data_IF_765046854614
#
_entry.id   IF_765046854614
#
_cell.length_a   1.000
_cell.length_b   1.000
_cell.length_c   1.000
_cell.angle_alpha   90.00
_cell.angle_beta   90.00
_cell.angle_gamma   90.00
#
_symmetry.space_group_name_H-M   'P 1'
#
loop_
_entity.id
_entity.type
_entity.pdbx_description
1 polymer ?
#
# COMPACT_ATOMS: atom_id res chain seq x y z
N UNK A 1 16.72 -0.98 -1.80
CA UNK A 1 15.68 -0.70 -0.40
C UNK A 1 14.11 -0.52 -0.94
N UNK A 2 14.03 0.57 -1.95
CA UNK A 2 12.78 0.66 -2.16
C UNK A 2 11.78 -0.43 -2.74
N UNK A 3 12.33 -1.47 -3.45
CA UNK A 3 11.65 -2.90 -3.98
C UNK A 3 10.55 -3.11 -2.91
N UNK A 4 11.52 -3.43 -2.10
CA UNK A 4 11.90 -4.04 -0.34
C UNK A 4 10.37 -3.42 0.28
N UNK A 5 10.01 -2.53 0.28
CA UNK A 5 9.49 -1.81 1.29
C UNK A 5 7.84 -1.63 0.27
N UNK A 6 8.04 -2.38 -1.42
CA UNK A 6 6.78 -2.11 -1.53
C UNK A 6 6.66 -3.55 -1.47
N UNK A 7 7.37 -4.71 -1.79
CA UNK A 7 7.08 -5.96 -1.46
C UNK A 7 6.71 -6.33 0.12
N UNK A 8 6.62 -5.75 0.89
CA UNK A 8 6.09 -5.43 1.95
C UNK A 8 5.02 -5.42 2.43
N UNK A 9 4.80 -3.86 1.47
CA UNK A 9 3.24 -3.83 1.45
C UNK A 9 2.63 -4.57 1.00
N UNK A 10 2.55 -5.42 -0.39
CA UNK A 10 2.05 -6.08 -0.57
C UNK A 10 1.81 -7.65 -0.01
N UNK A 11 2.34 -7.96 0.79
CA UNK A 11 2.64 -9.18 1.81
C UNK A 11 1.48 -8.67 3.09
N UNK A 12 1.88 -7.33 3.45
CA UNK A 12 0.73 -7.17 4.22
C UNK A 12 -0.67 -6.79 3.81
N UNK A 13 -1.12 -6.28 2.58
CA UNK A 13 -2.46 -6.31 1.92
C UNK A 13 -2.74 -7.76 1.82
N UNK A 14 -2.07 -9.01 2.02
CA UNK A 14 -2.36 -10.25 1.60
C UNK A 14 -3.72 -10.55 2.82
N UNK A 15 -2.46 -10.06 4.08
CA UNK A 15 -3.75 -10.04 5.76
C UNK A 15 -4.78 -9.98 5.95
N UNK A 16 -5.17 -8.06 4.88
CA UNK A 16 -6.29 -7.99 4.80
C UNK A 16 -7.45 -8.64 4.55
N UNK A 17 -6.86 -8.95 2.71
CA UNK A 17 -7.85 -9.86 2.59
C UNK A 17 -8.48 -11.58 2.85
N UNK A 18 -7.61 -11.91 3.38
CA UNK A 18 -7.59 -13.21 4.06
C UNK A 18 -8.80 -12.55 5.51
N UNK A 19 -8.22 -11.79 6.08
CA UNK A 19 -8.94 -10.91 7.08
C UNK A 19 -10.44 -10.94 6.60
N UNK A 20 -10.63 -10.22 5.36
CA UNK A 20 -11.86 -10.09 4.73
C UNK A 20 -12.92 -11.38 4.58
N UNK A 21 -12.29 -12.47 4.30
CA UNK A 21 -12.48 -13.68 4.15
C UNK A 21 -13.30 -14.31 4.97
N UNK A 22 -12.39 -13.97 6.15
CA UNK A 22 -12.62 -14.37 7.64
C UNK A 22 -14.05 -13.65 7.89
N UNK A 23 -14.07 -12.53 8.15
CA UNK A 23 -15.58 -11.73 8.39
C UNK A 23 -16.46 -11.83 7.57
N UNK A 24 -16.54 -11.99 6.44
CA UNK A 24 -17.59 -12.81 5.67
C UNK A 24 -17.79 -13.96 5.36
N UNK A 25 -17.05 -14.77 6.58
CA UNK A 25 -17.23 -15.95 6.62
C UNK A 25 -17.53 -16.67 4.98
N UNK A 26 -16.77 -16.35 3.95
CA UNK A 26 -16.99 -16.77 2.26
C UNK A 26 -15.38 -17.85 2.96
N UNK A 27 -16.39 -19.23 1.61
CA UNK A 27 -14.87 -20.01 1.16
C UNK A 27 -13.70 -19.21 1.03
N UNK A 28 -12.92 -20.53 0.91
CA UNK A 28 -11.42 -19.89 0.15
C UNK A 28 -11.53 -20.72 -0.90
N UNK A 29 -12.15 -20.30 -2.23
CA UNK A 29 -11.86 -20.75 -3.68
C UNK A 29 -10.28 -20.31 -3.88
N UNK A 30 -9.58 -21.25 -4.36
CA UNK A 30 -8.18 -21.15 -5.01
C UNK A 30 -8.01 -20.49 -6.04
N UNK A 31 -9.32 -20.83 -7.29
CA UNK A 31 -8.96 -19.92 -8.46
C UNK A 31 -8.91 -18.59 -8.38
N UNK A 32 -10.34 -17.99 -7.40
CA UNK A 32 -10.97 -16.73 -7.67
C UNK A 32 -11.03 -15.85 -6.68
N UNK A 33 -10.38 -16.37 -5.10
CA UNK A 33 -9.47 -15.56 -4.28
C UNK A 33 -8.00 -15.78 -4.85
N UNK A 34 -7.15 -15.91 -5.70
CA UNK A 34 -5.86 -16.08 -6.30
C UNK A 34 -6.27 -14.87 -7.22
N UNK A 35 -7.34 -15.04 -8.57
CA UNK A 35 -6.96 -13.88 -9.04
C UNK A 35 -7.84 -12.80 -8.46
N UNK A 36 -8.24 -12.93 -7.24
CA UNK A 36 -8.30 -11.33 -6.66
C UNK A 36 -6.94 -10.90 -5.74
N UNK A 37 -6.62 -11.75 -5.53
CA UNK A 37 -4.97 -11.82 -4.62
C UNK A 37 -4.50 -10.84 -5.55
N UNK A 38 -3.86 -11.29 -6.59
CA UNK A 38 -2.94 -10.72 -8.41
C UNK A 38 -3.55 -8.98 -8.55
N UNK A 39 -4.84 -9.54 -8.27
CA UNK A 39 -6.03 -8.09 -9.00
C UNK A 39 -5.24 -7.21 -7.63
N UNK A 40 -5.53 -7.22 -6.85
CA UNK A 40 -5.02 -6.37 -5.24
C UNK A 40 -3.86 -5.87 -4.82
N UNK A 41 -2.92 -7.29 -5.28
CA UNK A 41 -1.56 -6.71 -5.36
C UNK A 41 -0.71 -5.64 -6.94
N UNK A 42 -1.56 -5.53 -7.57
CA UNK A 42 -1.67 -5.04 -8.73
C UNK A 42 -1.87 -3.61 -8.39
N UNK A 43 -2.82 -3.24 -7.36
CA UNK A 43 -3.47 -1.54 -6.88
C UNK A 43 -2.64 -1.43 -5.99
N UNK A 44 -2.02 -2.49 -5.02
CA UNK A 44 -1.43 -1.79 -3.98
C UNK A 44 0.28 -1.04 -4.17
N UNK A 45 0.85 -2.33 -5.26
CA UNK A 45 2.11 -1.59 -5.78
C UNK A 45 2.22 -0.45 -6.59
N UNK A 46 0.84 -0.18 -7.44
CA UNK A 46 0.75 1.02 -8.24
C UNK A 46 0.70 1.99 -7.06
N UNK A 47 0.16 1.77 -5.77
CA UNK A 47 -0.40 3.18 -4.64
C UNK A 47 0.96 2.81 -3.94
N UNK A 48 1.70 2.45 -4.10
CA UNK A 48 3.05 2.66 -2.61
C UNK A 48 4.14 2.93 -3.97
N UNK A 49 4.39 2.85 -5.33
CA UNK A 49 5.59 3.30 -6.42
C UNK A 49 4.67 4.75 -6.49
N UNK A 50 3.92 4.69 -6.82
CA UNK A 50 3.36 6.61 -6.86
C UNK A 50 3.98 7.28 -5.73
N UNK A 51 3.65 7.00 -4.67
CA UNK A 51 4.05 7.31 -3.33
C UNK A 51 5.66 7.89 -3.17
N UNK A 52 6.54 6.94 -3.10
CA UNK A 52 7.46 6.56 -3.31
C UNK A 52 8.37 7.43 -4.22
N UNK A 53 8.12 7.35 -5.86
CA UNK A 53 8.47 8.13 -6.44
C UNK A 53 8.68 9.77 -6.08
N UNK A 54 7.23 10.07 -5.94
CA UNK A 54 6.85 11.93 -5.35
C UNK A 54 7.70 11.86 -4.24
N UNK A 55 7.59 10.96 -3.50
CA UNK A 55 8.67 11.39 -2.07
C UNK A 55 10.31 11.37 -2.63
N UNK A 56 10.63 10.54 -3.14
CA UNK A 56 12.13 10.82 -4.15
C UNK A 56 12.10 12.16 -4.74
N UNK A 57 11.22 12.76 -5.79
CA UNK A 57 11.20 13.87 -6.15
C UNK A 57 10.95 15.10 -5.45
N UNK A 58 10.46 15.18 -4.25
CA UNK A 58 10.73 15.98 -3.22
C UNK A 58 11.98 16.16 -2.86
N UNK A 59 12.50 15.01 -2.20
CA UNK A 59 14.08 15.08 -2.11
C UNK A 59 14.63 15.19 -2.80
N UNK A 60 14.61 14.85 -3.76
CA UNK A 60 15.76 15.91 -5.35
C UNK A 60 15.81 17.18 -5.22
N UNK A 61 14.57 17.91 -4.52
CA UNK A 61 14.15 19.79 -4.76
C UNK A 61 14.79 19.87 -3.48
N UNK A 62 15.59 19.07 -2.88
CA UNK A 62 16.20 20.14 -1.99
C UNK A 62 15.40 19.74 -0.25
N UNK A 63 14.24 19.19 -0.18
CA UNK A 63 13.35 18.74 1.06
C UNK A 63 13.73 18.20 1.87
N UNK A 64 13.59 18.81 2.78
CA UNK A 64 14.29 17.77 4.17
C UNK A 64 13.21 16.70 4.05
N UNK A 65 13.78 15.47 4.76
CA UNK A 65 13.00 13.95 4.64
C UNK A 65 11.61 13.88 5.15
N UNK A 66 11.87 14.66 6.28
CA UNK A 66 10.26 14.47 7.00
C UNK A 66 9.26 15.81 6.53
N UNK A 67 9.62 16.92 6.21
CA UNK A 67 8.66 17.28 5.08
C UNK A 67 8.17 16.73 3.64
N UNK A 68 9.73 16.20 3.25
CA UNK A 68 9.17 15.03 1.24
C UNK A 68 7.82 14.34 2.53
N UNK A 69 8.23 13.40 3.24
CA UNK A 69 7.32 12.12 3.47
C UNK A 69 5.60 12.73 3.89
N UNK A 70 5.68 14.00 4.41
CA UNK A 70 4.34 14.29 4.71
C UNK A 70 3.86 15.33 3.69
N UNK A 71 4.42 15.52 2.56
CA UNK A 71 3.62 16.11 1.61
C UNK A 71 3.82 15.66 0.47
N UNK A 72 4.46 14.54 0.28
CA UNK A 72 4.09 13.54 -0.52
C UNK A 72 2.91 12.41 0.11
N UNK A 73 2.74 11.99 1.91
CA UNK A 73 1.38 11.60 1.94
C UNK A 73 0.26 12.36 1.82
N UNK A 74 0.35 13.38 1.86
CA UNK A 74 -0.62 14.55 1.80
C UNK A 74 -1.55 14.87 0.70
N UNK A 75 -0.29 14.62 -0.50
CA UNK A 75 -0.71 14.74 -1.89
C UNK A 75 -1.40 13.77 -2.51
N UNK A 76 -0.72 12.24 -2.38
CA UNK A 76 -1.22 11.26 -2.75
C UNK A 76 -2.46 10.32 -2.12
N UNK A 77 -2.69 10.77 -0.82
CA UNK A 77 -3.73 10.59 -0.13
C UNK A 77 -5.35 10.48 -0.92
N UNK A 78 -5.47 11.43 -1.55
CA UNK A 78 -6.66 11.97 -2.71
C UNK A 78 -6.49 10.90 -3.88
N UNK A 79 -4.97 10.35 -4.93
CA UNK A 79 -5.36 9.52 -5.93
C UNK A 79 -5.75 8.03 -4.82
N UNK A 80 -5.10 7.59 -3.81
CA UNK A 80 -5.55 6.07 -3.42
C UNK A 80 -6.66 5.95 -2.51
N UNK A 81 -7.33 7.15 -1.91
CA UNK A 81 -8.70 7.16 -1.63
C UNK A 81 -9.66 6.70 -2.91
N UNK A 82 -9.57 7.74 -3.53
CA UNK A 82 -10.24 7.96 -5.22
C UNK A 82 -10.52 6.63 -5.82
N UNK A 83 -8.97 5.60 -5.96
CA UNK A 83 -9.52 4.55 -6.59
C UNK A 83 -9.79 3.87 -5.46
N UNK A 84 -9.51 3.71 -4.51
CA UNK A 84 -10.30 2.77 -3.54
C UNK A 84 -11.86 2.73 -3.45
N UNK A 85 -12.30 4.19 -3.61
CA UNK A 85 -13.60 3.91 -3.66
C UNK A 85 -14.37 3.66 -4.60
N UNK A 86 -13.76 4.12 -5.83
CA UNK A 86 -13.86 3.72 -7.12
C UNK A 86 -14.09 2.00 -7.15
N UNK A 87 -12.87 1.29 -7.01
CA UNK A 87 -13.10 0.13 -6.61
C UNK A 87 -13.80 -0.62 -5.94
N UNK A 88 -14.40 0.16 -4.64
CA UNK A 88 -15.70 -0.49 -3.80
C UNK A 88 -16.67 -0.15 -4.33
N UNK A 89 -16.83 0.68 -5.16
CA UNK A 89 -18.28 1.07 -6.01
C UNK A 89 -18.29 -0.11 -7.04
N UNK A 90 -17.44 -0.28 -7.62
CA UNK A 90 -17.45 -1.02 -8.84
C UNK A 90 -17.66 -2.55 -8.46
N UNK A 91 -17.14 -2.83 -7.80
CA UNK A 91 -17.08 -4.33 -7.18
C UNK A 91 -18.52 -4.42 -5.83
N UNK A 92 -18.82 -3.48 -5.60
CA UNK A 92 -20.04 -3.45 -4.39
C UNK A 92 -21.27 -4.06 -4.78
N UNK A 93 -22.28 -4.09 -6.42
CA UNK A 93 -23.03 -5.11 -6.91
C UNK A 93 -22.25 -6.34 -6.76
N UNK A 94 -21.15 -7.24 -6.93
CA UNK A 94 -21.01 -7.99 -7.41
C UNK A 94 -20.78 -9.12 -5.61
N UNK A 95 -20.27 -8.22 -4.50
CA UNK A 95 -20.48 -8.40 -3.18
C UNK A 95 -22.06 -9.00 -2.72
N UNK A 96 -22.77 -8.01 -2.99
CA UNK A 96 -24.26 -7.92 -2.22
C UNK A 96 -25.05 -9.44 -3.06
N UNK A 97 -24.34 -9.64 -4.10
CA UNK A 97 -25.18 -10.72 -4.84
C UNK A 97 -26.80 -10.03 -5.44
N UNK A 98 -26.57 -9.05 -5.80
CA UNK A 98 -27.51 -7.74 -6.41
C UNK A 98 -26.91 -8.65 -8.23
N UNK A 99 -28.15 -9.28 -8.94
CA UNK A 99 -27.52 -9.38 -10.14
C UNK A 99 -28.81 -8.74 -10.51
N UNK A 100 -28.94 -7.79 -10.83
CA UNK A 100 -30.08 -6.89 -12.03
C UNK A 100 -30.26 -7.93 -13.43
N UNK A 101 -30.91 -8.67 -13.52
CA UNK A 101 -31.57 -9.21 -14.55
C UNK A 101 -32.13 -8.29 -16.02
N UNK A 102 -31.40 -8.39 -16.97
CA UNK A 102 -32.05 -6.97 -17.70
C UNK A 102 -32.90 -7.19 -18.75
N UNK A 103 -33.06 -9.19 -18.46
CA UNK A 103 -34.07 -9.36 -19.63
C UNK A 103 -35.25 -9.79 -19.18
N UNK A 104 -35.65 -9.81 -17.66
CA UNK A 104 -36.61 -10.32 -16.49
C UNK A 104 -37.03 -9.07 -15.70
N UNK A 105 -36.30 -7.50 -15.99
CA UNK A 105 -36.52 -6.74 -14.89
C UNK A 105 -37.07 -6.66 -13.51
N UNK A 106 -36.12 -7.54 -12.99
CA UNK A 106 -36.36 -8.77 -11.53
C UNK A 106 -34.88 -8.66 -10.79
N UNK A 107 -35.10 -8.60 -9.57
CA UNK A 107 -33.85 -8.55 -8.82
C UNK A 107 -33.86 -10.06 -8.46
N UNK A 108 -32.25 -11.03 -9.26
CA UNK A 108 -32.82 -12.19 -9.58
C UNK A 108 -31.26 -13.02 -8.46
N UNK A 109 -32.16 -13.31 -6.55
CA UNK A 109 -30.95 -13.57 -6.17
C UNK A 109 -30.80 -14.90 -6.11
N UNK A 110 -29.41 -14.98 -6.54
CA UNK A 110 -28.26 -15.83 -6.31
C UNK A 110 -28.51 -16.98 -7.59
N UNK A 111 -27.51 -16.77 -8.69
CA UNK A 111 -27.27 -17.96 -9.62
C UNK A 111 -25.83 -18.72 -8.73
N UNK A 112 -25.62 -19.97 -8.98
CA UNK A 112 -24.56 -20.63 -8.40
C UNK A 112 -22.86 -19.65 -9.30
N UNK A 113 -22.90 -19.53 -10.24
CA UNK A 113 -22.09 -18.14 -10.82
C UNK A 113 -21.41 -17.40 -10.35
N UNK A 114 -22.87 -16.43 -9.73
CA UNK A 114 -22.25 -15.23 -8.64
C UNK A 114 -21.70 -15.39 -7.72
N UNK A 115 -21.74 -16.59 -6.74
CA UNK A 115 -20.68 -16.99 -5.39
C UNK A 115 -19.38 -16.76 -5.92
N UNK A 116 -18.74 -17.47 -7.12
CA UNK A 116 -17.72 -17.91 -7.61
C UNK A 116 -17.07 -16.03 -7.63
N UNK A 117 -17.86 -14.92 -8.27
CA UNK A 117 -17.10 -14.06 -8.37
C UNK A 117 -17.39 -12.84 -7.35
N UNK A 118 -18.54 -13.12 -6.19
CA UNK A 118 -18.69 -12.56 -4.96
C UNK A 118 -17.30 -13.04 -4.20
N UNK A 119 -16.53 -14.03 -3.65
CA UNK A 119 -15.46 -14.57 -2.93
C UNK A 119 -14.30 -13.59 -3.87
N UNK A 120 -14.16 -13.15 -5.08
CA UNK A 120 -12.94 -12.54 -5.50
C UNK A 120 -12.89 -10.87 -5.58
N UNK A 121 -14.44 -10.71 -5.35
CA UNK A 121 -14.84 -9.10 -4.99
C UNK A 121 -14.53 -8.76 -3.36
N UNK A 122 -15.09 -9.79 -2.28
CA UNK A 122 -14.80 -9.69 -1.41
C UNK A 122 -13.20 -9.29 -0.92
N UNK A 123 -12.38 -10.20 -1.77
CA UNK A 123 -10.83 -10.61 -1.09
C UNK A 123 -10.21 -8.88 -2.04
N UNK A 124 -11.17 -8.25 -3.09
CA UNK A 124 -10.22 -7.11 -3.44
C UNK A 124 -10.99 -5.63 -2.65
N UNK A 125 -11.57 -6.13 -2.12
CA UNK A 125 -12.63 -4.84 -1.26
C UNK A 125 -11.87 -4.77 -0.20
N UNK A 126 -11.88 -5.57 0.59
CA UNK A 126 -11.36 -6.04 1.59
C UNK A 126 -9.63 -5.60 1.92
N UNK A 127 -8.88 -6.60 1.05
CA UNK A 127 -7.74 -6.25 0.83
C UNK A 127 -7.01 -4.69 0.53
N UNK A 128 -7.97 -4.50 -0.04
CA UNK A 128 -7.76 -2.76 -0.83
C UNK A 128 -8.50 -1.83 0.76
N UNK A 129 -9.29 -1.70 1.09
CA UNK A 129 -9.77 -1.13 2.32
C UNK A 129 -8.65 -1.54 3.75
N UNK A 130 -8.14 -2.16 3.77
CA UNK A 130 -7.29 -2.67 4.84
C UNK A 130 -6.09 -2.15 4.50
N UNK A 131 -5.74 -2.43 3.19
CA UNK A 131 -4.29 -2.25 2.49
C UNK A 131 -3.71 -0.17 2.03
N UNK A 132 -4.80 0.56 2.03
CA UNK A 132 -5.01 1.51 1.97
C UNK A 132 -4.49 2.70 2.93
N UNK A 133 -5.35 1.81 4.33
CA UNK A 133 -5.07 2.69 5.65
C UNK A 133 -3.38 1.85 6.33
N UNK A 134 -3.05 0.51 5.77
CA UNK A 134 -1.87 0.32 6.16
C UNK A 134 -1.16 0.66 5.32
N UNK A 135 -1.28 1.23 4.12
CA UNK A 135 -0.10 1.56 3.29
C UNK A 135 0.43 3.27 3.48
N UNK A 136 -0.95 4.00 4.29
CA UNK A 136 -0.67 5.06 4.66
C UNK A 136 -0.25 5.35 6.12
N UNK A 137 0.03 4.66 7.04
CA UNK A 137 0.88 4.39 7.81
C UNK A 137 2.02 3.49 7.58
N UNK A 138 2.34 2.53 7.40
CA UNK A 138 3.43 2.01 7.05
C UNK A 138 4.37 2.51 6.13
N UNK A 139 3.95 3.22 4.78
CA UNK A 139 4.99 3.78 4.06
C UNK A 139 5.92 5.08 4.55
N UNK A 140 5.11 5.67 4.94
CA UNK A 140 5.66 7.24 6.35
C UNK A 140 6.31 6.48 7.59
N UNK A 141 5.94 5.97 7.74
CA UNK A 141 7.02 5.15 9.35
C UNK A 141 7.91 4.10 8.89
N UNK A 142 7.90 3.50 7.83
CA UNK A 142 9.09 2.79 7.53
C UNK A 142 9.87 3.56 6.81
N UNK A 143 9.78 5.22 6.05
CA UNK A 143 10.80 5.60 5.64
C UNK A 143 10.85 6.86 6.49
N UNK A 144 10.90 6.90 7.72
CA UNK A 144 11.12 7.99 8.78
C UNK A 144 12.26 6.88 9.57
N UNK A 145 11.86 5.46 9.93
CA UNK A 145 12.73 4.64 10.55
C UNK A 145 13.94 4.23 9.76
N UNK A 146 13.73 4.09 8.44
CA UNK A 146 14.92 4.27 7.39
C UNK A 146 15.91 5.53 7.63
N UNK A 147 15.26 6.13 8.03
CA UNK A 147 16.54 7.80 7.67
C UNK A 147 16.31 7.65 8.78
N UNK A 148 16.24 7.81 10.01
CA UNK A 148 16.42 7.85 11.38
C UNK A 148 17.69 6.82 11.02
N UNK A 149 17.30 5.80 10.65
CA UNK A 149 18.80 4.70 10.95
C UNK A 149 20.32 5.16 10.23
N UNK A 150 19.82 5.78 9.11
CA UNK A 150 20.78 6.62 8.31
C UNK A 150 21.53 7.50 8.86
N UNK A 151 20.83 8.35 8.97
CA UNK A 151 21.22 9.75 10.33
C UNK A 151 21.98 9.36 11.83
N UNK A 152 21.45 8.16 12.37
CA UNK A 152 22.42 7.64 13.03
C UNK A 152 23.51 7.10 12.81
N UNK A 153 23.71 5.98 11.78
CA UNK A 153 24.89 5.99 11.12
C UNK A 153 26.10 7.15 10.84
N UNK A 154 25.15 7.91 10.10
CA UNK A 154 26.05 8.95 9.46
C UNK A 154 26.95 9.82 10.67
N UNK A 155 25.87 10.10 11.47
CA UNK A 155 26.36 10.72 12.46
C UNK A 155 27.52 9.73 13.54
N UNK A 156 27.26 8.40 13.90
CA UNK A 156 27.83 7.77 14.27
C UNK A 156 29.11 7.89 13.68
N UNK A 157 29.41 7.61 12.23
CA UNK A 157 30.65 7.78 11.31
C UNK A 157 31.39 9.45 11.31
N UNK A 158 30.96 10.27 11.94
CA UNK A 158 31.23 11.67 11.55
C UNK A 158 32.23 11.59 12.93
N UNK A 159 31.68 11.16 14.28
CA UNK A 159 31.81 10.87 15.67
C UNK A 159 33.05 10.58 15.78
N UNK A 160 33.18 9.17 15.14
CA UNK A 160 34.29 8.07 14.98
C UNK A 160 35.57 8.76 14.29
N UNK A 161 35.42 9.75 13.40
CA UNK A 161 36.09 9.85 11.94
C UNK A 161 36.88 11.31 12.81
N UNK A 162 36.09 12.33 13.60
CA UNK A 162 36.49 13.34 14.15
C UNK A 162 36.86 12.84 15.66
N UNK A 163 37.00 11.23 16.24
CA UNK A 163 37.87 10.80 16.95
C UNK A 163 39.01 10.26 17.01
N UNK A 164 38.99 10.02 15.39
CA UNK A 164 40.14 9.07 15.13
C UNK A 164 41.20 10.23 14.04
N UNK A 165 40.74 11.63 13.56
CA UNK A 165 41.81 12.24 12.63
C UNK A 165 41.55 13.47 14.00
N UNK A 166 42.68 13.22 14.72
CA UNK A 166 43.02 14.29 15.79
C UNK A 166 43.82 15.95 15.14
N UNK A 167 43.64 16.97 15.61
CA UNK A 167 43.17 18.35 15.17
C UNK A 167 44.44 18.68 14.54
N UNK A 168 45.35 17.44 13.65
CA UNK A 168 46.93 18.45 13.35
C UNK A 168 46.99 18.54 11.87
N UNK A 169 45.92 18.43 11.39
CA UNK A 169 45.64 18.82 9.59
C UNK A 169 45.25 20.03 9.38
N UNK A 170 44.36 20.48 9.92
CA UNK A 170 44.11 21.68 9.45
C UNK A 170 44.19 22.84 9.28
N UNK A 171 46.07 23.17 9.11
CA UNK A 171 46.85 24.00 8.85
C UNK A 171 47.57 23.97 7.51
N UNK A 172 47.27 23.41 6.76
CA UNK A 172 48.74 23.27 5.54
C UNK A 172 48.12 22.82 4.16
N UNK A 173 46.92 22.53 4.16
CA UNK A 173 46.33 22.41 2.70
C UNK A 173 45.08 23.35 2.71
#
# INVERSE_FOLDING_TARGET
IQPVIILTSVVLSLGGAFLGLAVINSPFGVIMTGVGIISLAGVVVNNAIVLIDYTNKLRNNGMGIREAVVAAGATRLRPVILTAVTTILGLLPMVTGISYDFHVMALSLSSESSQYWRTMAIVVIFGLMIATILTLVVVPTLYALIENSKLKMASGYSKTREFFLGPEQMDLT
#
